data_IF_552538656682
#
_entry.id   IF_552538656682
#
_cell.length_a   1.000
_cell.length_b   1.000
_cell.length_c   1.000
_cell.angle_alpha   90.00
_cell.angle_beta   90.00
_cell.angle_gamma   90.00
#
_symmetry.space_group_name_H-M   'P 1'
#
loop_
_entity.id
_entity.type
_entity.pdbx_description
1 polymer ?
#
# COMPACT_ATOMS: atom_id res chain seq x y z
N UNK A 1 -1.55 21.15 18.36
CA UNK A 1 -0.11 21.62 18.34
C UNK A 1 0.29 20.73 19.73
N UNK A 2 0.99 20.04 19.78
CA UNK A 2 1.32 19.26 21.12
C UNK A 2 1.85 20.30 22.31
N UNK A 3 1.41 19.99 23.55
CA UNK A 3 2.08 21.61 24.48
C UNK A 3 2.32 20.32 25.72
N UNK A 4 2.89 20.83 26.91
CA UNK A 4 3.52 19.84 27.94
C UNK A 4 4.37 19.22 27.36
N UNK A 5 5.65 19.35 26.50
CA UNK A 5 6.63 18.47 26.11
C UNK A 5 7.48 18.22 27.67
N UNK A 6 7.67 16.54 27.86
CA UNK A 6 8.61 16.50 28.85
C UNK A 6 9.57 15.92 28.27
N UNK A 7 11.13 15.62 29.27
CA UNK A 7 12.27 14.64 28.69
C UNK A 7 11.43 13.36 28.72
N UNK A 8 12.40 12.59 27.94
CA UNK A 8 12.38 10.94 27.80
C UNK A 8 13.73 10.42 27.75
N UNK A 9 13.85 9.48 28.74
CA UNK A 9 15.37 8.87 29.14
C UNK A 9 15.08 8.02 27.76
N UNK A 10 16.05 7.89 26.98
CA UNK A 10 15.90 6.69 25.29
C UNK A 10 16.87 5.40 26.03
N UNK A 11 16.06 4.45 26.08
CA UNK A 11 16.73 2.54 25.88
C UNK A 11 18.41 3.15 25.67
N UNK A 12 19.77 2.78 25.97
CA UNK A 12 20.78 3.02 25.65
C UNK A 12 21.22 2.30 25.00
N UNK A 13 20.60 0.97 24.73
CA UNK A 13 21.31 -0.62 24.48
C UNK A 13 20.89 -0.33 22.70
N UNK A 14 19.47 0.62 22.55
CA UNK A 14 19.03 0.62 21.50
C UNK A 14 19.55 1.79 20.46
N UNK A 15 19.87 2.84 20.97
CA UNK A 15 19.39 4.27 20.77
C UNK A 15 20.62 4.51 19.31
N UNK A 16 21.46 3.75 19.68
CA UNK A 16 22.71 3.91 18.54
C UNK A 16 22.30 3.65 17.18
N UNK A 17 21.23 2.52 17.07
CA UNK A 17 20.50 2.02 16.29
C UNK A 17 19.79 2.20 15.33
N UNK A 18 18.61 3.02 16.68
CA UNK A 18 17.37 3.86 16.50
C UNK A 18 17.74 4.89 15.64
N UNK A 19 18.48 5.97 16.25
CA UNK A 19 19.14 6.99 15.41
C UNK A 19 19.35 6.89 13.76
N UNK A 20 20.36 5.83 13.83
CA UNK A 20 20.92 5.95 12.61
C UNK A 20 19.64 5.02 11.51
N UNK A 21 19.07 4.60 11.76
CA UNK A 21 17.75 3.82 11.43
C UNK A 21 16.88 5.29 11.00
N UNK A 22 16.83 5.75 12.14
CA UNK A 22 15.49 7.29 11.83
C UNK A 22 16.37 8.24 10.69
N UNK A 23 17.91 8.56 10.81
CA UNK A 23 18.55 9.43 9.47
C UNK A 23 18.28 8.65 8.76
N UNK A 24 19.00 7.32 8.14
CA UNK A 24 18.25 6.71 7.10
C UNK A 24 17.18 6.69 6.38
N UNK A 25 15.45 6.59 7.51
CA UNK A 25 14.77 6.84 6.83
C UNK A 25 14.11 8.09 6.91
N UNK A 26 14.75 9.20 7.29
CA UNK A 26 14.68 10.46 6.66
C UNK A 26 14.59 10.86 5.46
N UNK A 27 15.97 9.97 4.93
CA UNK A 27 16.44 10.52 3.55
C UNK A 27 15.91 9.29 2.90
N UNK A 28 14.80 8.14 3.00
CA UNK A 28 14.35 7.33 2.21
C UNK A 28 13.00 8.19 2.38
N UNK A 29 12.83 8.69 2.73
CA UNK A 29 11.40 9.59 2.86
C UNK A 29 11.42 11.12 2.11
N UNK A 30 12.16 11.61 2.12
CA UNK A 30 12.29 12.55 1.08
C UNK A 30 12.31 12.53 -0.03
N UNK A 31 13.05 11.57 -0.27
CA UNK A 31 12.51 10.71 -1.82
C UNK A 31 11.49 10.38 -2.42
N UNK A 32 10.79 9.71 -1.77
CA UNK A 32 9.80 8.68 -2.28
C UNK A 32 8.34 9.44 -1.63
N UNK A 33 8.41 9.97 -0.65
CA UNK A 33 7.17 10.73 -0.13
C UNK A 33 7.13 12.49 0.25
N UNK A 34 6.41 12.65 -0.77
CA UNK A 34 6.42 14.22 -1.31
C UNK A 34 5.93 14.43 -0.03
N UNK A 35 4.78 14.62 1.10
CA UNK A 35 4.58 15.05 2.00
C UNK A 35 5.11 13.80 3.25
N UNK A 36 5.74 12.95 2.89
CA UNK A 36 5.81 11.90 4.72
C UNK A 36 6.41 12.01 5.69
N UNK A 37 6.23 12.09 6.68
CA UNK A 37 6.63 11.60 7.74
C UNK A 37 7.21 10.15 8.43
N UNK A 38 7.98 10.19 9.07
CA UNK A 38 8.83 9.12 9.76
C UNK A 38 8.71 9.30 11.39
N UNK A 39 8.79 8.11 11.86
CA UNK A 39 9.23 7.95 13.55
C UNK A 39 9.71 7.02 14.00
N UNK A 40 10.59 6.48 14.17
CA UNK A 40 11.35 5.21 14.83
C UNK A 40 11.20 5.46 16.29
N UNK A 41 10.86 4.54 16.64
CA UNK A 41 10.51 4.05 18.18
C UNK A 41 11.78 3.13 18.83
N UNK A 42 12.05 3.09 19.96
CA UNK A 42 12.57 1.88 20.77
C UNK A 42 11.46 1.29 21.42
N UNK A 43 11.11 -0.26 21.13
CA UNK A 43 9.59 -0.80 21.85
C UNK A 43 10.50 -2.02 22.47
N UNK A 44 9.56 -2.58 24.05
CA UNK A 44 9.94 -3.78 24.44
C UNK A 44 10.97 -4.49 23.55
N UNK A 45 11.49 -5.37 24.89
CA UNK A 45 12.31 -6.51 24.15
C UNK A 45 13.77 -6.12 23.19
N UNK A 46 14.35 -4.81 22.87
CA UNK A 46 15.17 -4.24 22.09
C UNK A 46 14.89 -4.58 20.76
N UNK A 47 13.33 -4.21 20.91
CA UNK A 47 12.92 -4.32 19.29
C UNK A 47 12.75 -2.75 18.79
N UNK A 48 12.94 -2.69 17.32
CA UNK A 48 12.57 -1.11 17.17
C UNK A 48 11.72 -1.54 15.91
N UNK A 49 10.50 -0.30 16.21
CA UNK A 49 9.56 -0.15 15.27
C UNK A 49 9.59 1.34 14.64
N UNK A 50 9.17 1.34 13.44
CA UNK A 50 9.16 2.35 12.53
C UNK A 50 7.93 3.02 11.65
N UNK A 51 7.55 3.72 11.90
CA UNK A 51 6.29 4.32 11.36
C UNK A 51 6.22 5.51 10.23
N UNK A 52 6.14 5.50 8.97
CA UNK A 52 5.94 5.96 8.15
C UNK A 52 4.46 5.99 7.77
N UNK A 53 4.48 7.29 7.35
CA UNK A 53 2.76 7.91 6.93
C UNK A 53 2.80 9.36 5.64
N UNK A 54 2.20 8.82 5.20
CA UNK A 54 1.96 9.74 3.64
C UNK A 54 0.90 10.08 3.32
N UNK A 55 0.23 11.55 3.53
CA UNK A 55 -1.05 11.71 3.57
C UNK A 55 -1.41 12.74 2.23
N UNK A 56 -2.43 12.54 1.47
CA UNK A 56 -2.43 13.63 0.31
C UNK A 56 -4.49 14.09 0.42
N UNK A 57 -4.65 14.99 0.92
CA UNK A 57 -5.87 15.44 0.45
C UNK A 57 -6.45 16.52 0.09
N UNK A 58 -7.32 16.08 -1.00
CA UNK A 58 -7.29 17.32 -2.43
C UNK A 58 -9.29 16.88 -2.47
N UNK A 59 -10.07 18.08 -1.07
CA UNK A 59 -11.48 18.01 -0.91
C UNK A 59 -11.96 18.78 -2.33
N UNK A 60 -11.27 19.94 -2.48
CA UNK A 60 -11.62 20.72 -3.38
C UNK A 60 -12.16 19.91 -5.29
N UNK A 61 -10.91 18.67 -4.84
CA UNK A 61 -10.95 17.83 -6.45
C UNK A 61 -11.87 16.43 -6.11
N UNK A 62 -12.35 16.31 -4.65
CA UNK A 62 -13.29 15.01 -4.45
C UNK A 62 -12.32 14.14 -3.85
N UNK A 63 -11.39 14.34 -3.84
CA UNK A 63 -10.13 12.53 -3.27
C UNK A 63 -9.46 12.93 -2.22
N UNK A 64 -9.39 11.84 -1.70
CA UNK A 64 -7.88 11.26 -0.68
C UNK A 64 -7.21 10.33 -0.90
N UNK A 65 -5.92 10.31 -0.25
CA UNK A 65 -4.87 9.34 -0.30
C UNK A 65 -4.22 9.49 0.97
N UNK A 66 -4.17 8.41 1.72
CA UNK A 66 -2.75 8.06 2.25
C UNK A 66 -2.10 6.85 2.25
N UNK A 67 -1.03 7.03 2.39
CA UNK A 67 -0.07 5.51 2.95
C UNK A 67 0.43 5.55 4.22
N UNK A 68 0.27 4.42 4.61
CA UNK A 68 0.67 3.88 6.04
C UNK A 68 1.59 2.92 5.77
N UNK A 69 2.65 2.69 6.65
CA UNK A 69 3.66 1.73 6.23
C UNK A 69 4.20 1.57 7.98
N UNK A 70 4.22 0.10 8.25
CA UNK A 70 4.52 -0.04 9.86
C UNK A 70 5.97 -1.15 9.59
N UNK A 71 6.93 -1.25 10.05
CA UNK A 71 8.08 -1.60 10.96
C UNK A 71 8.17 -2.35 11.96
N UNK A 72 8.42 -3.30 12.16
CA UNK A 72 8.94 -3.92 13.42
C UNK A 72 10.31 -4.90 13.09
N UNK A 73 11.81 -4.46 14.06
CA UNK A 73 12.89 -5.00 13.62
C UNK A 73 13.23 -5.34 14.73
N UNK A 74 13.61 -7.04 14.60
CA UNK A 74 14.28 -7.57 16.13
C UNK A 74 15.36 -7.53 15.71
N UNK A 75 16.36 -7.16 15.83
CA UNK A 75 17.99 -6.61 16.06
C UNK A 75 18.37 -8.15 16.18
N UNK A 76 18.44 -8.69 17.26
CA UNK A 76 18.85 -9.96 17.74
C UNK A 76 18.59 -11.14 16.89
N UNK A 77 17.08 -11.41 16.34
CA UNK A 77 17.00 -12.58 15.25
C UNK A 77 17.18 -12.09 13.86
N UNK A 78 17.68 -11.00 13.38
CA UNK A 78 17.27 -10.49 12.23
C UNK A 78 16.23 -10.61 11.68
N UNK A 79 15.32 -10.57 12.49
CA UNK A 79 13.67 -10.35 12.02
C UNK A 79 13.04 -8.96 11.75
N UNK A 80 12.37 -9.18 10.69
CA UNK A 80 11.85 -7.29 9.99
C UNK A 80 10.69 -8.28 9.53
N UNK A 81 9.45 -7.22 10.46
CA UNK A 81 7.79 -7.72 9.95
C UNK A 81 7.51 -6.70 9.56
N UNK A 82 6.32 -5.79 8.06
CA UNK A 82 6.05 -4.62 7.41
C UNK A 82 4.73 -5.12 7.39
N UNK A 83 3.94 -4.26 7.82
CA UNK A 83 3.13 -4.33 6.86
C UNK A 83 2.33 -2.40 6.43
N UNK A 84 2.15 -2.60 4.90
CA UNK A 84 1.73 -1.66 4.50
C UNK A 84 0.34 -1.62 4.14
N UNK A 85 -0.11 -0.41 4.51
CA UNK A 85 -1.36 -0.05 3.80
C UNK A 85 -2.09 1.24 2.68
N UNK A 86 -2.87 1.10 2.14
CA UNK A 86 -2.90 2.32 1.22
C UNK A 86 -4.24 2.12 1.30
N UNK A 87 -5.14 3.55 1.43
CA UNK A 87 -6.19 3.49 1.53
C UNK A 87 -6.85 5.01 0.69
N UNK A 88 -7.31 4.93 -0.31
CA UNK A 88 -7.54 5.86 -1.40
C UNK A 88 -8.99 5.96 -1.05
N UNK A 89 -9.98 7.49 -1.61
CA UNK A 89 -11.43 7.45 -1.42
C UNK A 89 -11.70 8.56 -2.59
N UNK A 90 -12.11 8.33 -3.59
CA UNK A 90 -12.76 9.38 -4.28
C UNK A 90 -14.28 9.19 -4.25
N UNK A 91 -14.70 10.83 -4.12
CA UNK A 91 -16.41 10.96 -4.25
C UNK A 91 -16.92 11.92 -5.10
N UNK A 92 -16.32 12.46 -6.35
CA UNK A 92 -17.40 13.27 -7.29
C UNK A 92 -18.51 12.52 -7.82
N UNK A 93 -19.42 12.84 -7.33
CA UNK A 93 -20.57 12.08 -8.15
C UNK A 93 -20.63 10.43 -8.14
N UNK A 94 -20.56 10.05 -6.93
CA UNK A 94 -19.95 8.97 -6.27
C UNK A 94 -19.33 8.80 -4.79
N UNK A 95 -19.27 7.04 -4.71
CA UNK A 95 -18.16 6.98 -3.41
C UNK A 95 -17.48 5.64 -3.88
N UNK A 96 -16.18 5.54 -4.31
CA UNK A 96 -15.42 5.15 -4.46
C UNK A 96 -14.02 4.86 -3.31
N UNK A 97 -13.77 3.65 -3.18
CA UNK A 97 -12.75 3.31 -1.81
C UNK A 97 -11.67 2.37 -2.38
N UNK A 98 -10.44 2.37 -2.51
CA UNK A 98 -9.51 1.48 -2.46
C UNK A 98 -8.98 1.25 -0.68
N UNK A 99 -8.75 -0.10 -0.37
CA UNK A 99 -8.44 -0.55 0.93
C UNK A 99 -7.73 -1.21 0.60
N UNK A 100 -5.69 -1.51 0.98
CA UNK A 100 -5.47 -2.59 0.51
C UNK A 100 -4.47 -2.70 2.03
N UNK A 101 -4.18 -3.72 2.28
CA UNK A 101 -3.45 -4.11 3.23
C UNK A 101 -2.41 -5.37 3.13
N UNK A 102 -0.85 -5.38 2.81
CA UNK A 102 -0.02 -6.33 2.55
C UNK A 102 1.31 -6.52 3.98
N UNK A 103 0.73 -7.61 4.50
CA UNK A 103 1.95 -7.94 5.54
C UNK A 103 3.34 -8.76 4.90
N UNK A 104 4.17 -8.60 5.28
CA UNK A 104 5.41 -8.81 5.11
C UNK A 104 6.28 -9.52 6.21
N UNK A 105 6.45 -10.29 5.68
CA UNK A 105 7.41 -11.27 7.13
C UNK A 105 8.72 -11.53 6.26
N UNK A 106 10.31 -11.31 6.82
CA UNK A 106 11.36 -11.56 6.64
C UNK A 106 12.87 -11.76 7.38
N UNK A 107 13.60 -11.85 6.85
CA UNK A 107 14.67 -12.14 7.35
C UNK A 107 15.74 -11.01 7.10
N UNK A 108 16.82 -10.08 7.90
CA UNK A 108 18.17 -9.24 7.03
C UNK A 108 19.06 -9.11 8.22
N UNK A 109 20.41 -9.63 7.34
CA UNK A 109 21.12 -9.71 8.12
C UNK A 109 21.49 -8.46 9.03
N UNK A 110 21.78 -8.49 10.10
CA UNK A 110 21.66 -6.89 10.61
C UNK A 110 22.83 -6.93 11.60
N UNK A 111 24.14 -5.98 11.04
CA UNK A 111 25.05 -6.23 11.31
C UNK A 111 25.54 -5.17 12.64
N UNK A 112 25.57 -5.97 13.94
CA UNK A 112 25.61 -5.34 14.89
C UNK A 112 26.61 -3.92 15.88
N UNK A 113 27.44 -4.66 15.06
CA UNK A 113 28.90 -3.90 14.93
C UNK A 113 28.95 -2.68 14.43
N UNK A 114 28.07 -2.14 13.53
CA UNK A 114 27.86 -0.90 12.66
C UNK A 114 26.69 -0.11 12.45
N UNK A 115 26.34 0.45 13.26
CA UNK A 115 24.88 1.01 13.28
C UNK A 115 24.59 1.65 11.93
N UNK A 116 25.32 2.06 11.11
CA UNK A 116 24.89 2.64 10.36
C UNK A 116 24.82 1.63 8.84
N UNK A 117 25.68 0.50 8.62
CA UNK A 117 25.41 -0.31 7.71
C UNK A 117 24.46 -1.42 7.74
N UNK A 118 24.14 -1.04 9.79
CA UNK A 118 22.67 -2.07 9.73
C UNK A 118 22.10 -1.17 9.06
N UNK A 119 21.23 0.10 9.80
CA UNK A 119 20.22 0.93 9.11
C UNK A 119 20.24 0.40 7.54
N UNK A 120 21.19 0.78 6.78
CA UNK A 120 21.39 1.20 5.34
C UNK A 120 20.76 -0.56 4.86
N UNK A 121 21.14 -1.10 5.44
CA UNK A 121 20.64 -2.65 5.24
C UNK A 121 19.09 -2.62 5.17
N UNK A 122 18.63 -2.90 6.22
CA UNK A 122 17.39 -2.30 6.78
C UNK A 122 16.22 -1.91 5.95
N UNK A 123 16.31 -0.22 5.59
CA UNK A 123 16.28 0.29 4.41
C UNK A 123 16.20 0.12 3.36
N UNK A 124 17.49 -0.72 2.81
CA UNK A 124 17.03 -0.94 1.30
C UNK A 124 16.32 -2.49 1.50
N UNK A 125 16.22 -3.17 2.17
CA UNK A 125 15.01 -4.23 2.64
C UNK A 125 13.29 -3.44 2.16
N UNK A 126 13.56 -2.43 3.32
CA UNK A 126 11.99 -1.63 2.92
C UNK A 126 11.81 -1.04 1.83
N UNK A 127 12.72 -0.57 1.41
CA UNK A 127 12.20 0.46 -0.24
C UNK A 127 12.41 -1.02 -1.19
N UNK A 128 12.98 -1.99 -1.32
CA UNK A 128 12.93 -3.25 -2.32
C UNK A 128 10.96 -3.59 -1.84
N UNK A 129 10.40 -4.04 -0.68
CA UNK A 129 9.18 -3.91 -0.60
C UNK A 129 7.83 -3.36 -0.58
N UNK A 130 8.18 -2.05 -0.33
CA UNK A 130 7.71 -1.04 -0.72
C UNK A 130 7.37 -1.23 -2.22
N UNK A 131 8.46 -1.17 -3.00
CA UNK A 131 8.36 -0.85 -4.45
C UNK A 131 7.84 -2.23 -5.40
N UNK A 132 8.42 -3.16 -4.62
CA UNK A 132 7.39 -4.58 -4.92
C UNK A 132 5.66 -4.76 -4.88
N UNK A 133 5.44 -4.20 -3.55
CA UNK A 133 4.23 -3.71 -3.25
C UNK A 133 3.28 -2.38 -4.09
N UNK A 134 3.78 -1.42 -4.54
CA UNK A 134 3.24 -0.96 -5.69
C UNK A 134 3.56 -0.65 -7.12
N UNK A 135 4.03 -1.86 -7.36
CA UNK A 135 4.75 -2.41 -9.06
C UNK A 135 3.45 -3.46 -8.93
N UNK A 136 2.93 -4.10 -7.96
CA UNK A 136 1.79 -5.16 -7.47
C UNK A 136 0.79 -4.64 -7.76
N UNK A 137 0.37 -3.50 -6.63
CA UNK A 137 -0.97 -2.83 -6.93
C UNK A 137 -1.28 -2.14 -8.51
N UNK A 138 0.07 -1.66 -8.82
CA UNK A 138 -0.16 -1.27 -10.11
C UNK A 138 -0.92 -2.69 -11.51
N UNK A 139 -0.33 -3.63 -11.50
CA UNK A 139 -0.19 -4.53 -11.87
C UNK A 139 -1.58 -4.99 -11.66
N UNK A 140 -1.85 -5.07 -10.76
CA UNK A 140 -3.80 -5.31 -10.20
C UNK A 140 -4.85 -4.73 -10.86
N UNK A 141 -4.26 -3.50 -10.92
CA UNK A 141 -5.54 -2.58 -11.71
C UNK A 141 -5.27 -2.80 -12.70
N UNK A 142 -4.31 -3.05 -13.64
CA UNK A 142 -4.29 -3.40 -15.20
C UNK A 142 -4.92 -4.51 -15.41
N UNK A 143 -4.92 -5.14 -14.60
CA UNK A 143 -5.67 -6.79 -14.49
C UNK A 143 -7.54 -6.63 -14.24
N UNK A 144 -7.46 -5.88 -13.13
CA UNK A 144 -9.14 -5.80 -13.15
C UNK A 144 -9.95 -5.00 -14.28
N UNK A 145 -9.03 -4.31 -14.73
CA UNK A 145 -9.67 -3.04 -15.90
C UNK A 145 -9.91 -3.75 -17.04
N UNK A 146 -8.58 -5.14 -17.71
CA UNK A 146 -8.64 -5.53 -18.60
C UNK A 146 -9.45 -6.90 -18.73
N UNK A 147 -9.75 -7.41 -17.85
CA UNK A 147 -10.46 -9.04 -17.45
C UNK A 147 -11.80 -8.73 -16.33
N UNK A 148 -11.26 -8.23 -15.07
CA UNK A 148 -12.27 -8.85 -14.04
C UNK A 148 -13.70 -7.75 -14.36
N UNK A 149 -13.35 -6.47 -14.59
CA UNK A 149 -14.63 -5.80 -15.26
C UNK A 149 -15.42 -6.17 -16.06
N UNK A 150 -14.53 -6.64 -17.23
CA UNK A 150 -15.41 -7.03 -18.52
C UNK A 150 -15.83 -8.55 -18.54
N UNK A 151 -15.50 -9.29 -17.54
CA UNK A 151 -16.40 -10.72 -17.17
C UNK A 151 -17.32 -10.34 -16.45
N UNK A 152 -17.59 -9.30 -15.73
CA UNK A 152 -19.07 -8.71 -14.88
C UNK A 152 -20.09 -8.51 -15.88
N UNK A 153 -19.06 -7.08 -16.61
CA UNK A 153 -20.33 -6.55 -17.77
C UNK A 153 -19.62 -6.11 -18.74
N UNK A 154 -19.97 -6.72 -19.94
CA UNK A 154 -19.35 -5.83 -21.92
C UNK A 154 -19.95 -5.11 -22.00
N UNK A 155 -19.10 -3.74 -22.80
CA UNK A 155 -19.20 -2.57 -23.11
C UNK A 155 -20.11 -2.74 -23.80
N UNK A 156 -20.25 -4.03 -24.74
CA UNK A 156 -20.92 -4.21 -25.80
C UNK A 156 -21.58 -5.53 -25.99
N UNK A 157 -22.65 -6.48 -26.09
CA UNK A 157 -23.14 -7.69 -26.44
C UNK A 157 -21.79 -8.26 -27.81
N UNK A 158 -22.33 -9.60 -27.27
CA UNK A 158 -21.08 -10.74 -28.69
C UNK A 158 -21.47 -10.09 -29.43
N UNK A 159 -22.42 -9.35 -30.01
CA UNK A 159 -22.61 -8.92 -31.31
C UNK A 159 -21.85 -7.65 -32.08
N UNK A 160 -21.41 -7.04 -30.75
CA UNK A 160 -20.77 -5.31 -31.01
C UNK A 160 -21.47 -4.32 -31.92
N UNK A 161 -23.08 -5.06 -31.39
CA UNK A 161 -24.03 -3.30 -31.62
C UNK A 161 -24.77 -3.33 -30.40
N UNK A 162 -24.93 -2.34 -29.97
CA UNK A 162 -26.20 -1.91 -29.30
C UNK A 162 -27.38 -2.95 -29.53
N UNK A 163 -28.18 -2.94 -28.27
CA UNK A 163 -29.45 -3.84 -28.02
C UNK A 163 -30.82 -2.87 -29.19
N UNK A 164 -30.84 -4.01 -29.82
CA UNK A 164 -32.02 -3.64 -30.86
C UNK A 164 -33.34 -4.03 -29.83
N UNK A 165 -33.83 -3.05 -29.46
CA UNK A 165 -34.91 -3.35 -28.49
C UNK A 165 -36.11 -3.34 -29.15
N UNK A 166 -36.60 -2.87 -30.32
CA UNK A 166 -37.65 -3.47 -31.62
C UNK A 166 -37.40 -4.87 -32.14
N UNK A 167 -36.28 -5.74 -32.02
CA UNK A 167 -35.91 -6.40 -32.68
C UNK A 167 -35.94 -7.53 -31.01
N UNK A 168 -35.77 -7.27 -30.29
CA UNK A 168 -35.98 -8.10 -28.81
C UNK A 168 -37.90 -8.26 -28.66
N UNK A 169 -38.32 -7.13 -28.51
CA UNK A 169 -39.71 -7.16 -28.25
C UNK A 169 -40.58 -7.98 -29.47
N UNK A 170 -39.91 -8.37 -30.51
CA UNK A 170 -40.79 -8.74 -31.64
C UNK A 170 -40.30 -10.47 -31.85
N UNK A 171 -39.11 -10.64 -31.27
CA UNK A 171 -38.33 -11.99 -31.06
C UNK A 171 -39.18 -13.02 -30.55
N UNK A 172 -40.05 -14.02 -31.04
CA UNK A 172 -40.22 -15.23 -30.15
C UNK A 172 -39.39 -16.06 -30.47
N UNK A 173 -38.45 -16.80 -29.67
CA UNK A 173 -37.13 -17.23 -29.01
C UNK A 173 -38.06 -18.76 -29.38
N UNK A 174 -38.78 -19.29 -29.13
CA UNK A 174 -39.37 -20.53 -29.17
C UNK A 174 -39.64 -20.84 -30.47
N UNK A 175 -39.71 -20.05 -31.59
CA UNK A 175 -39.88 -21.05 -33.02
C UNK A 175 -38.62 -20.94 -33.94
N UNK A 176 -37.76 -20.41 -33.13
CA UNK A 176 -36.36 -20.71 -33.90
C UNK A 176 -35.73 -21.84 -33.24
N UNK A 177 -36.04 -22.26 -32.08
CA UNK A 177 -35.63 -23.62 -31.71
C UNK A 177 -36.07 -24.65 -32.01
N UNK A 178 -37.37 -24.78 -32.17
CA UNK A 178 -37.95 -25.93 -32.63
C UNK A 178 -38.39 -26.00 -34.20
N UNK A 179 -36.79 -25.32 -34.82
CA UNK A 179 -36.70 -25.97 -36.34
C UNK A 179 -35.37 -25.69 -36.60
N UNK A 180 -34.74 -26.29 -35.87
CA UNK A 180 -32.98 -27.14 -35.29
C UNK A 180 -33.67 -28.77 -35.38
N UNK A 181 -33.74 -28.81 -35.54
CA UNK A 181 -34.14 -31.22 -35.91
C UNK A 181 -33.26 -30.97 -37.61
#
# INVERSE_FOLDING_TARGET
VATDVEPHEPDEATEPLRVALETAVQDYITDHYPEGIATVYSTQDSTLTIAIVDNKYNPDNFWNGRWRSAWVITPAAGEIKGTVKVNVHYFEDGNVQLNTEKTHDGTVKIDGENPEAAAATIVKYIIKVEDDFQKSLNEAYVELNENTFKELRRALPLTRHKIDWDKIMNYKIGQELAGRE
#
